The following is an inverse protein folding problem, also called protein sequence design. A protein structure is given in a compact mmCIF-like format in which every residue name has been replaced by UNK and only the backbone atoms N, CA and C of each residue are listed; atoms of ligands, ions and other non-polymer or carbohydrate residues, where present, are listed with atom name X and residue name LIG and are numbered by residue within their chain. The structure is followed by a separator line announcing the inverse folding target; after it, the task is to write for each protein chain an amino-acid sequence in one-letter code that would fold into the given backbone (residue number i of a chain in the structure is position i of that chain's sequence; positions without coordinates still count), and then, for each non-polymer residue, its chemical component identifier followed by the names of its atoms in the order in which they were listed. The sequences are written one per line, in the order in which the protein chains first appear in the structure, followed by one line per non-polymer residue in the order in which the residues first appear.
data_IF_083502413529
#
_entry.id   IF_083502413529
#
_cell.length_a   1.000
_cell.length_b   1.000
_cell.length_c   1.000
_cell.angle_alpha   90.00
_cell.angle_beta   90.00
_cell.angle_gamma   90.00
#
_symmetry.space_group_name_H-M   'P 1'
#
loop_
_entity.id
_entity.type
_entity.pdbx_description
1 polymer ?
#
# COMPACT_ATOMS: atom_id res chain seq x y z
N UNK A 1 13.92 -15.40 -1.78
CA UNK A 1 14.47 -16.66 -1.31
C UNK A 1 15.03 -16.45 -0.16
N UNK A 2 15.81 -15.45 0.17
CA UNK A 2 16.91 -15.32 1.74
C UNK A 2 15.49 -14.93 2.68
N UNK A 3 14.74 -14.11 2.45
CA UNK A 3 13.68 -13.67 3.46
C UNK A 3 12.44 -14.93 3.51
N UNK A 4 12.30 -16.11 2.87
CA UNK A 4 11.54 -16.92 2.84
C UNK A 4 12.11 -17.94 3.61
N UNK A 5 13.23 -18.13 3.57
CA UNK A 5 14.44 -19.26 4.79
C UNK A 5 14.43 -18.20 5.92
N UNK A 6 14.76 -17.07 6.00
CA UNK A 6 14.51 -17.02 7.60
C UNK A 6 12.88 -16.78 8.09
N UNK A 7 11.85 -16.34 7.30
CA UNK A 7 10.78 -16.61 8.16
C UNK A 7 10.51 -18.05 8.37
N UNK A 8 11.19 -18.93 7.08
CA UNK A 8 10.97 -20.42 7.74
C UNK A 8 11.77 -21.07 8.97
N UNK A 9 12.91 -20.24 9.44
CA UNK A 9 13.72 -20.37 10.36
C UNK A 9 13.31 -20.28 11.80
N UNK A 10 12.71 -18.75 11.75
CA UNK A 10 12.53 -17.93 12.93
C UNK A 10 11.60 -17.46 12.60
N UNK A 11 10.30 -17.91 11.97
CA UNK A 11 8.97 -17.16 12.25
C UNK A 11 8.92 -16.01 11.84
N UNK A 12 7.57 -15.53 11.56
CA UNK A 12 7.04 -14.24 11.54
C UNK A 12 8.19 -12.70 11.47
N UNK A 13 8.22 -12.16 12.85
CA UNK A 13 9.26 -11.70 13.66
C UNK A 13 10.30 -11.47 13.61
N UNK A 14 11.13 -12.43 12.81
CA UNK A 14 12.49 -12.77 12.17
C UNK A 14 12.56 -11.86 11.05
N UNK A 15 11.68 -11.18 10.06
CA UNK A 15 11.63 -9.99 9.41
C UNK A 15 11.31 -8.44 9.50
N UNK A 16 10.63 -8.75 10.54
CA UNK A 16 9.65 -7.74 11.43
C UNK A 16 10.68 -6.32 11.24
N UNK A 17 11.40 -6.47 11.99
CA UNK A 17 12.46 -5.37 12.11
C UNK A 17 13.20 -4.61 10.53
N UNK A 18 13.32 -5.90 9.76
CA UNK A 18 13.76 -5.06 8.13
C UNK A 18 12.87 -4.89 7.71
N UNK A 19 11.46 -4.95 7.43
CA UNK A 19 10.61 -4.75 6.84
C UNK A 19 9.65 -3.12 7.52
N UNK A 20 9.81 -2.99 9.00
CA UNK A 20 9.15 -1.68 9.26
C UNK A 20 10.67 -0.49 8.78
N UNK A 21 12.21 -1.05 8.31
CA UNK A 21 12.95 -0.19 8.00
C UNK A 21 12.59 -0.16 6.65
N UNK A 22 12.03 -0.43 5.34
CA UNK A 22 11.72 -0.37 4.46
C UNK A 22 10.49 0.26 4.52
N UNK A 23 9.16 0.35 4.96
CA UNK A 23 8.13 0.69 4.99
C UNK A 23 8.13 2.30 5.73
N UNK A 24 8.72 2.35 6.75
CA UNK A 24 9.04 3.77 7.14
C UNK A 24 10.01 4.60 7.25
N UNK A 25 10.12 5.88 7.49
CA UNK A 25 10.76 6.91 7.49
C UNK A 25 11.65 6.75 9.00
N UNK A 26 12.84 6.81 8.85
CA UNK A 26 13.55 7.17 10.05
C UNK A 26 12.88 8.06 11.60
N UNK A 27 12.01 9.18 10.86
CA UNK A 27 11.81 10.18 11.12
C UNK A 27 10.42 9.57 12.05
N UNK A 28 9.98 9.20 11.17
CA UNK A 28 8.26 8.70 11.34
C UNK A 28 8.76 7.32 12.89
N UNK A 29 9.19 6.61 12.81
CA UNK A 29 9.67 5.53 13.53
C UNK A 29 10.09 5.96 14.80
N UNK A 30 10.96 7.29 15.18
CA UNK A 30 11.73 7.88 16.07
C UNK A 30 10.35 8.89 16.72
N UNK A 31 9.46 9.08 15.69
CA UNK A 31 8.42 10.00 16.52
C UNK A 31 7.26 9.58 17.03
N UNK A 32 6.94 8.13 16.56
CA UNK A 32 6.05 7.11 16.56
C UNK A 32 5.98 5.91 17.23
N UNK A 33 6.92 5.57 18.13
CA UNK A 33 7.33 4.84 18.86
C UNK A 33 6.77 3.57 19.51
N UNK A 34 5.38 3.76 19.88
CA UNK A 34 4.08 3.07 19.84
C UNK A 34 3.21 2.21 18.83
N UNK A 35 3.23 3.44 18.20
CA UNK A 35 2.58 2.79 16.79
C UNK A 35 3.32 1.36 15.63
N UNK A 36 4.50 2.06 15.90
CA UNK A 36 6.16 1.25 15.61
C UNK A 36 5.78 -0.47 16.08
N UNK A 37 5.82 -0.43 17.65
CA UNK A 37 5.62 -1.14 18.29
C UNK A 37 4.89 -2.28 18.07
N UNK A 38 3.30 -1.73 18.01
CA UNK A 38 2.09 -2.22 17.66
C UNK A 38 1.82 -3.03 16.49
N UNK A 39 2.65 -2.45 15.19
CA UNK A 39 2.85 -2.92 13.94
C UNK A 39 3.77 -3.95 13.97
N UNK A 40 4.75 -3.94 15.12
CA UNK A 40 5.79 -5.20 14.98
C UNK A 40 4.87 -6.43 15.40
N UNK A 41 3.89 -5.87 16.46
CA UNK A 41 3.33 -7.05 17.41
C UNK A 41 2.79 -8.01 16.56
N UNK A 42 2.04 -6.93 15.60
CA UNK A 42 1.06 -7.59 14.06
C UNK A 42 1.44 -8.27 13.36
N UNK A 43 2.68 -8.13 13.22
CA UNK A 43 3.23 -9.16 12.31
C UNK A 43 3.84 -10.28 12.96
N UNK A 44 4.64 -10.24 14.13
CA UNK A 44 5.07 -11.36 15.04
C UNK A 44 4.15 -12.38 14.95
N UNK A 45 2.56 -11.72 15.49
CA UNK A 45 1.61 -12.98 15.84
C UNK A 45 0.69 -13.37 14.68
N UNK A 46 1.21 -13.47 13.13
CA UNK A 46 0.84 -13.84 12.11
C UNK A 46 1.20 -15.14 12.28
N UNK A 47 0.39 -16.30 12.27
CA UNK A 47 0.48 -18.06 12.04
C UNK A 47 1.57 -18.02 11.69
N UNK A 48 2.38 -18.48 12.02
CA UNK A 48 3.99 -18.84 11.00
C UNK A 48 3.93 -19.66 9.76
N UNK A 49 2.70 -20.73 9.75
CA UNK A 49 2.33 -21.22 8.42
C UNK A 49 1.91 -20.58 7.24
N UNK A 50 0.75 -19.98 7.62
CA UNK A 50 0.18 -18.94 6.56
C UNK A 50 1.02 -17.91 6.50
N UNK A 51 1.88 -17.06 7.34
CA UNK A 51 2.65 -16.22 6.62
C UNK A 51 3.60 -16.39 6.22
N UNK A 52 4.39 -17.83 6.11
CA UNK A 52 4.95 -18.50 4.83
C UNK A 52 4.52 -18.72 3.68
N UNK A 53 3.28 -19.82 3.98
CA UNK A 53 2.47 -19.68 2.60
C UNK A 53 2.46 -18.63 1.67
N UNK A 54 1.95 -17.45 2.44
CA UNK A 54 1.50 -15.88 1.97
C UNK A 54 2.95 -15.62 0.90
N UNK A 55 3.88 -15.51 1.53
CA UNK A 55 5.53 -15.26 1.44
C UNK A 55 5.67 -15.56 0.31
N UNK A 56 5.94 -17.23 0.28
CA UNK A 56 6.27 -18.09 -0.99
C UNK A 56 5.00 -17.23 -1.93
N UNK A 57 4.17 -17.47 -1.87
CA UNK A 57 2.96 -16.84 -3.24
C UNK A 57 4.00 -15.48 -3.73
N UNK A 58 3.93 -14.82 -2.99
CA UNK A 58 4.10 -13.38 -2.96
C UNK A 58 6.23 -13.16 -3.63
N UNK A 59 6.37 -14.04 -2.97
CA UNK A 59 7.87 -14.15 -3.88
C UNK A 59 7.97 -15.11 -4.99
N UNK A 60 7.24 -15.44 -5.59
CA UNK A 60 7.19 -16.22 -6.54
C UNK A 60 5.99 -15.75 -7.93
N UNK A 61 5.61 -15.23 -7.75
CA UNK A 61 4.37 -14.68 -8.82
C UNK A 61 4.22 -13.22 -9.37
N UNK A 62 5.48 -13.08 -9.28
CA UNK A 62 5.75 -11.38 -9.51
C UNK A 62 5.14 -11.61 -11.51
N UNK A 63 5.68 -13.20 -12.15
CA UNK A 63 5.18 -12.74 -13.42
C UNK A 63 3.84 -13.82 -14.05
N UNK A 64 3.23 -14.06 -13.02
CA UNK A 64 1.88 -14.53 -13.25
C UNK A 64 0.69 -13.34 -13.32
N UNK A 65 0.48 -13.95 -14.76
CA UNK A 65 -0.54 -13.24 -15.70
C UNK A 65 -0.16 -11.89 -15.89
N UNK A 66 1.02 -11.39 -15.76
CA UNK A 66 1.61 -10.53 -16.38
C UNK A 66 0.89 -9.92 -17.96
N UNK A 67 0.85 -11.12 -18.96
CA UNK A 67 -0.03 -10.50 -20.15
C UNK A 67 -1.23 -10.00 -20.07
N UNK A 68 -2.42 -10.57 -18.79
CA UNK A 68 -3.38 -9.60 -19.24
C UNK A 68 -3.70 -8.20 -18.40
N UNK A 69 -2.54 -7.68 -18.39
CA UNK A 69 -2.76 -6.41 -17.63
C UNK A 69 -3.32 -5.59 -19.00
N UNK A 70 -2.75 -5.68 -20.10
CA UNK A 70 -3.45 -4.98 -20.93
C UNK A 70 -5.21 -4.72 -21.00
N UNK A 71 -5.47 -5.95 -20.85
CA UNK A 71 -6.82 -6.00 -20.86
C UNK A 71 -7.63 -5.15 -19.23
N UNK A 72 -7.12 -4.70 -18.77
CA UNK A 72 -7.59 -3.65 -17.37
C UNK A 72 -8.27 -2.55 -18.27
N UNK A 73 -9.53 -2.29 -18.11
CA UNK A 73 -10.46 -0.97 -18.76
C UNK A 73 -10.53 -0.37 -17.51
N UNK A 74 -10.35 -0.47 -16.43
CA UNK A 74 -11.22 0.14 -15.15
C UNK A 74 -9.98 1.29 -15.22
N UNK A 75 -10.72 2.59 -15.02
CA UNK A 75 -9.57 3.88 -14.72
C UNK A 75 -8.42 3.41 -13.31
N UNK A 76 -7.60 3.00 -13.67
CA UNK A 76 -6.41 2.57 -12.91
C UNK A 76 -5.32 3.79 -12.37
N UNK A 77 -4.87 3.98 -11.37
CA UNK A 77 -3.99 5.07 -10.71
C UNK A 77 -3.10 4.18 -9.77
N UNK A 78 -1.99 3.96 -10.05
CA UNK A 78 -0.62 3.56 -9.61
C UNK A 78 0.07 4.31 -8.64
N UNK A 79 -0.12 4.24 -7.53
CA UNK A 79 0.53 5.12 -6.65
C UNK A 79 2.02 4.40 -6.03
N UNK A 80 3.47 5.08 -5.31
CA UNK A 80 4.12 4.60 -4.70
C UNK A 80 4.85 5.75 -4.22
N UNK A 81 5.57 5.61 -2.89
CA UNK A 81 6.41 7.00 -2.83
C UNK A 81 7.60 7.00 -3.17
N UNK A 82 8.45 8.07 -3.53
CA UNK A 82 9.82 8.23 -4.10
C UNK A 82 10.88 7.47 -3.51
N UNK A 83 10.79 7.27 -2.38
CA UNK A 83 11.78 6.30 -1.55
C UNK A 83 11.60 5.33 -1.08
N UNK A 84 10.19 4.51 -1.54
CA UNK A 84 10.21 3.14 -1.45
C UNK A 84 10.94 2.55 -2.14
N UNK A 85 11.30 1.35 -1.44
CA UNK A 85 12.58 0.37 -1.99
C UNK A 85 12.50 -0.89 -2.50
N UNK A 86 10.92 -0.81 -2.07
CA UNK A 86 10.11 -2.39 -2.70
C UNK A 86 9.39 -2.40 -3.68
N UNK A 87 8.96 -1.14 -3.86
CA UNK A 87 7.58 -0.72 -4.96
C UNK A 87 8.15 0.54 -5.63
N UNK A 88 9.36 0.60 -6.40
CA UNK A 88 9.89 1.75 -6.97
C UNK A 88 9.16 2.36 -8.04
N UNK A 89 10.00 3.46 -8.19
CA UNK A 89 8.96 5.02 -8.71
C UNK A 89 9.12 4.12 -10.29
N UNK A 90 10.45 3.23 -10.70
CA UNK A 90 10.46 2.64 -11.69
C UNK A 90 9.63 1.69 -12.36
N UNK A 91 9.34 0.76 -11.10
CA UNK A 91 8.19 -0.39 -10.83
C UNK A 91 7.13 0.23 -11.30
N UNK A 92 6.51 1.34 -10.54
CA UNK A 92 5.33 2.24 -10.94
C UNK A 92 4.69 2.56 -12.42
N UNK A 93 6.01 2.96 -13.03
CA UNK A 93 5.46 3.63 -14.26
C UNK A 93 5.91 2.18 -15.47
N UNK A 94 6.50 1.15 -15.42
CA UNK A 94 6.16 -0.10 -16.10
C UNK A 94 5.27 -0.60 -16.10
N UNK A 95 4.54 -0.72 -14.73
CA UNK A 95 3.24 -1.20 -14.62
C UNK A 95 2.08 -0.46 -15.48
N UNK A 96 2.15 0.99 -15.47
CA UNK A 96 1.35 1.61 -15.90
C UNK A 96 1.48 1.40 -17.76
N UNK A 97 2.57 1.57 -18.00
CA UNK A 97 3.32 1.21 -19.29
C UNK A 97 2.09 0.09 -19.75
N UNK A 98 1.99 -0.91 -18.73
CA UNK A 98 1.31 -2.40 -19.46
C UNK A 98 -0.31 -2.15 -19.66
N UNK A 99 -1.03 -0.96 -18.33
CA UNK A 99 -2.45 -0.59 -18.37
C UNK A 99 -2.69 0.82 -19.70
N UNK A 100 -3.33 0.41 -19.79
CA UNK A 100 -4.05 1.76 -20.83
C UNK A 100 -4.47 2.64 -20.08
N UNK A 101 -4.32 3.99 -20.37
CA UNK A 101 -4.65 5.00 -19.69
C UNK A 101 -4.70 5.26 -18.37
N UNK A 102 -3.74 3.88 -17.46
CA UNK A 102 -3.14 4.51 -16.17
C UNK A 102 -2.44 5.45 -15.91
N UNK A 103 -3.03 6.32 -14.51
CA UNK A 103 -2.16 7.38 -13.84
C UNK A 103 -1.13 6.87 -12.97
N UNK A 104 -0.04 7.97 -13.23
CA UNK A 104 1.05 7.80 -12.03
C UNK A 104 1.05 8.68 -11.10
N UNK A 105 1.03 8.29 -9.66
CA UNK A 105 1.24 9.16 -8.97
C UNK A 105 2.76 8.80 -7.83
N UNK A 106 3.64 9.56 -8.10
CA UNK A 106 5.06 9.22 -7.38
C UNK A 106 5.18 10.31 -6.10
N UNK A 107 4.75 9.97 -4.54
CA UNK A 107 4.43 10.87 -4.17
C UNK A 107 5.91 11.12 -3.16
N UNK A 108 6.24 12.45 -3.33
CA UNK A 108 8.12 12.83 -3.00
C UNK A 108 8.37 12.86 -1.40
N UNK A 109 9.22 12.40 -1.22
CA UNK A 109 10.01 11.62 0.35
C UNK A 109 9.30 10.80 0.76
N UNK A 110 8.31 10.19 0.46
CA UNK A 110 7.52 9.02 1.13
C UNK A 110 8.14 7.32 0.70
N UNK A 111 7.87 6.78 1.92
CA UNK A 111 8.00 5.53 1.61
C UNK A 111 7.02 4.69 1.73
N UNK A 112 7.11 3.03 2.00
CA UNK A 112 5.87 1.98 1.56
C UNK A 112 4.84 2.54 2.14
N UNK A 113 4.66 2.54 3.07
CA UNK A 113 3.60 3.07 4.31
C UNK A 113 3.21 4.53 4.14
N UNK A 114 3.25 4.78 2.91
CA UNK A 114 2.67 6.76 3.09
C UNK A 114 1.65 6.50 3.49
N UNK A 115 0.34 5.73 3.57
CA UNK A 115 -1.29 5.72 4.01
C UNK A 115 -1.06 5.85 5.05
N UNK A 116 -0.08 5.61 6.14
CA UNK A 116 -0.13 5.94 7.68
C UNK A 116 1.14 6.96 7.97
N UNK A 117 1.81 7.07 7.35
CA UNK A 117 2.92 8.60 7.49
C UNK A 117 2.46 9.74 6.82
N UNK A 118 1.85 9.55 5.57
CA UNK A 118 1.70 10.81 5.26
C UNK A 118 -0.23 10.89 4.65
N UNK A 119 -1.20 10.62 5.62
CA UNK A 119 -2.39 9.94 5.08
C UNK A 119 -3.06 11.00 4.31
N UNK A 120 -2.58 12.52 4.50
CA UNK A 120 -3.02 13.57 3.87
C UNK A 120 -3.22 13.91 2.39
N UNK A 121 -1.74 13.41 2.46
CA UNK A 121 -1.10 13.51 1.01
C UNK A 121 -1.38 12.35 0.08
N UNK A 122 -1.39 11.09 0.43
CA UNK A 122 -2.38 10.18 0.00
C UNK A 122 -3.55 10.62 -0.22
N UNK A 123 -4.50 11.04 0.65
CA UNK A 123 -6.41 11.15 0.29
C UNK A 123 -6.06 12.25 -0.72
N UNK A 124 -5.40 13.53 -0.60
CA UNK A 124 -5.03 14.39 -2.19
C UNK A 124 -4.95 13.86 -3.32
N UNK A 125 -4.14 12.58 -3.51
CA UNK A 125 -3.75 12.31 -4.46
C UNK A 125 -5.11 11.26 -5.09
N UNK A 126 -5.69 10.43 -4.16
CA UNK A 126 -7.00 9.95 -4.43
C UNK A 126 -7.77 10.27 -4.40
N UNK A 127 -8.52 12.06 -3.99
CA UNK A 127 -9.36 12.35 -4.32
C UNK A 127 -9.41 12.84 -5.36
N UNK A 128 -8.11 13.94 -6.11
CA UNK A 128 -7.92 14.05 -7.57
C UNK A 128 -8.02 12.75 -8.37
N UNK A 129 -7.28 11.96 -8.38
CA UNK A 129 -8.13 11.12 -9.13
C UNK A 129 -9.27 10.52 -9.15
N UNK A 130 -10.33 10.08 -8.07
CA UNK A 130 -11.60 10.30 -8.30
C UNK A 130 -12.54 11.63 -8.60
N UNK A 131 -12.45 12.57 -8.23
CA UNK A 131 -12.93 13.57 -9.50
C UNK A 131 -12.42 13.75 -10.52
N UNK A 132 -11.24 13.06 -11.41
CA UNK A 132 -10.48 13.29 -12.26
C UNK A 132 -11.71 11.99 -13.62
N UNK A 133 -12.09 11.23 -12.69
CA UNK A 133 -13.24 9.88 -13.34
C UNK A 133 -14.32 10.16 -12.81
N UNK A 134 -14.54 11.09 -12.21
CA UNK A 134 -16.59 11.17 -12.63
C UNK A 134 -16.78 10.70 -11.08
N UNK A 135 -15.87 10.38 -10.63
CA UNK A 135 -16.78 9.74 -8.81
C UNK A 135 -16.47 10.87 -8.07
N UNK A 136 -17.87 12.18 -8.25
CA UNK A 136 -17.83 13.20 -7.45
C UNK A 136 -17.84 12.95 -6.01
N UNK A 137 -17.29 13.56 -5.21
CA UNK A 137 -17.52 13.36 -3.75
C UNK A 137 -19.25 13.36 -3.84
N UNK A 138 -19.92 12.38 -3.19
CA UNK A 138 -21.21 12.41 -2.64
C UNK A 138 -21.62 14.10 -1.95
N UNK A 139 -22.67 14.68 -2.37
CA UNK A 139 -22.78 15.74 -1.48
C UNK A 139 -22.96 15.96 -0.20
N UNK A 140 -22.68 16.64 1.01
CA UNK A 140 -22.91 15.98 1.98
C UNK A 140 -24.50 15.59 2.21
N UNK A 141 -24.66 14.44 2.93
CA UNK A 141 -26.33 13.89 2.94
C UNK A 141 -26.96 15.03 3.49
N UNK A 142 -28.03 15.78 2.88
CA UNK A 142 -29.19 17.08 3.04
C UNK A 142 -29.66 16.37 4.92
N UNK A 143 -28.54 17.36 5.28
CA UNK A 143 -28.83 17.65 7.19
C UNK A 143 -30.96 17.32 7.31
N UNK A 144 -31.86 17.90 6.06
CA UNK A 144 -32.63 18.27 6.41
C UNK A 144 -33.93 17.41 6.23
N UNK A 145 -33.60 16.24 6.82
CA UNK A 145 -34.65 15.33 6.96
C UNK A 145 -35.28 15.46 8.90
N UNK A 146 -35.71 16.76 8.88
CA UNK A 146 -36.43 16.96 9.96
C UNK A 146 -37.29 15.98 10.45
N UNK A 147 -37.05 14.77 10.77
CA UNK A 147 -37.94 13.97 11.74
C UNK A 147 -39.66 14.18 11.85
N UNK A 148 -40.77 14.95 10.93
CA UNK A 148 -42.24 14.70 11.53
C UNK A 148 -42.55 13.44 12.13
N UNK A 149 -42.47 13.61 13.39
CA UNK A 149 -43.28 12.44 14.19
C UNK A 149 -44.19 13.04 14.69
N UNK A 150 -44.98 12.36 13.79
CA UNK A 150 -46.26 13.09 14.67
C UNK A 150 -46.97 11.83 15.65
#
# INVERSE_FOLDING_TARGET
IARTSQAAEHGPDANAGEALSRWFSHEYQAANPAQIAAIRQNLASNDPQGYLTTYKLFATQDMYRAEDLGDIRAPTLIATGELDPGSTPGMARELAMRISGADVAILPDQRHMMPVESPRLVNQVLLGFFEKIGLANPAPADSSIKGSVA
#
